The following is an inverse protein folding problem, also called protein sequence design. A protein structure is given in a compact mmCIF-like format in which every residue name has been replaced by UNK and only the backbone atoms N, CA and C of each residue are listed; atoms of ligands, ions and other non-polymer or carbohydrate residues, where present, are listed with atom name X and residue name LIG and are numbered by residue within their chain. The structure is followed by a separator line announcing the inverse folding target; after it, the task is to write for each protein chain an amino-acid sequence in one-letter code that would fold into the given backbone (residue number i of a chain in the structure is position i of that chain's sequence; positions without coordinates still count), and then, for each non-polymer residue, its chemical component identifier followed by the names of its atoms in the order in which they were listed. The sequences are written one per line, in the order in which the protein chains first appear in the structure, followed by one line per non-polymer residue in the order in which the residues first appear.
data_IF_740723621725
#
_entry.id   IF_740723621725
#
_cell.length_a   1.000
_cell.length_b   1.000
_cell.length_c   1.000
_cell.angle_alpha   90.00
_cell.angle_beta   90.00
_cell.angle_gamma   90.00
#
_symmetry.space_group_name_H-M   'P 1'
#
loop_
_entity.id
_entity.type
_entity.pdbx_description
1 polymer ?
#
# COMPACT_ATOMS: atom_id res chain seq x y z
N UNK A 1 -3.32 -1.97 16.83
CA UNK A 1 -2.30 -1.14 16.10
C UNK A 1 -1.53 -1.34 14.42
N UNK A 2 -0.82 -2.62 14.89
CA UNK A 2 -0.53 -2.99 13.98
C UNK A 2 -1.33 -3.57 12.77
N UNK A 3 -2.94 -4.18 12.74
CA UNK A 3 -3.13 -4.99 12.12
C UNK A 3 -4.53 -3.38 11.08
N UNK A 4 -3.54 -2.00 11.77
CA UNK A 4 -4.35 -0.68 11.30
C UNK A 4 -3.60 -0.46 9.90
N UNK A 5 -2.37 -0.51 9.86
CA UNK A 5 -1.10 -0.53 9.04
C UNK A 5 -1.08 -1.54 7.48
N UNK A 6 -1.61 -2.85 8.39
CA UNK A 6 -2.14 -3.68 7.19
C UNK A 6 -3.28 -4.13 6.38
N UNK A 7 -4.07 -3.43 7.16
CA UNK A 7 -5.42 -3.04 6.48
C UNK A 7 -5.29 -1.61 5.27
N UNK A 8 -4.96 -0.65 5.68
CA UNK A 8 -3.96 0.37 4.93
C UNK A 8 -3.03 -0.27 3.71
N UNK A 9 -2.93 -1.05 3.64
CA UNK A 9 -1.64 -1.68 3.00
C UNK A 9 -2.55 -2.17 1.59
N UNK A 10 -3.70 -2.98 2.34
CA UNK A 10 -4.69 -4.14 1.47
C UNK A 10 -5.52 -3.16 0.96
N UNK A 11 -6.08 -1.74 1.07
CA UNK A 11 -7.00 -0.81 0.71
C UNK A 11 -6.07 0.27 -0.31
N UNK A 12 -4.78 0.00 -0.48
CA UNK A 12 -4.09 0.67 -1.23
C UNK A 12 -3.66 -0.13 -2.44
N UNK A 13 -3.22 -1.47 -2.08
CA UNK A 13 -3.61 -2.79 -3.19
C UNK A 13 -4.91 -2.79 -3.90
N UNK A 14 -5.94 -2.79 -3.77
CA UNK A 14 -7.07 -3.20 -4.19
C UNK A 14 -7.93 -1.87 -5.31
N UNK A 15 -6.81 -0.39 -4.58
CA UNK A 15 -7.28 1.04 -5.16
C UNK A 15 -5.94 0.66 -6.72
N UNK A 16 -4.91 0.11 -6.67
CA UNK A 16 -3.89 0.19 -7.42
C UNK A 16 -4.64 -0.78 -8.56
N UNK A 17 -4.66 -1.72 -7.86
CA UNK A 17 -5.26 -3.24 -8.59
C UNK A 17 -6.74 -2.50 -9.93
N UNK A 18 -7.78 -1.88 -8.92
CA UNK A 18 -8.50 -0.81 -9.85
C UNK A 18 -8.08 0.01 -10.78
N UNK A 19 -7.05 0.39 -10.22
CA UNK A 19 -6.95 1.77 -11.02
C UNK A 19 -5.93 0.93 -12.44
N UNK A 20 -5.44 -0.32 -12.37
CA UNK A 20 -5.01 -0.96 -13.46
C UNK A 20 -5.38 -2.02 -14.50
N UNK A 21 -7.24 -2.26 -13.69
CA UNK A 21 -8.32 -2.24 -14.47
C UNK A 21 -9.14 -1.43 -15.33
N UNK A 22 -9.16 -0.36 -14.55
CA UNK A 22 -9.47 0.84 -15.11
C UNK A 22 -8.43 1.47 -17.04
N UNK A 23 -7.23 1.47 -16.46
CA UNK A 23 -6.09 2.33 -17.26
C UNK A 23 -5.98 1.28 -18.41
N UNK A 24 -5.66 -0.37 -18.24
CA UNK A 24 -5.24 -1.23 -19.20
C UNK A 24 -6.20 -1.77 -19.59
N UNK A 25 -7.84 -2.53 -19.03
CA UNK A 25 -8.66 -3.03 -19.69
C UNK A 25 -8.44 -4.24 -19.46
N UNK A 26 -7.43 -4.71 -18.74
CA UNK A 26 -6.90 -5.74 -18.60
C UNK A 26 -7.20 -6.29 -16.98
N UNK A 27 -6.89 -7.69 -16.47
CA UNK A 27 -6.89 -8.42 -15.02
C UNK A 27 -5.89 -7.46 -14.62
N UNK A 28 -5.88 -6.98 -13.52
CA UNK A 28 -3.93 -6.49 -12.64
C UNK A 28 -3.60 -7.72 -12.52
N UNK A 29 -2.53 -7.75 -11.77
CA UNK A 29 -1.45 -8.55 -12.06
C UNK A 29 -1.80 -9.37 -10.13
N UNK A 30 -1.60 -10.76 -10.18
CA UNK A 30 -1.93 -11.36 -9.04
C UNK A 30 -0.66 -11.24 -8.02
N UNK A 31 -0.49 -9.97 -7.34
CA UNK A 31 0.68 -9.42 -6.23
C UNK A 31 0.16 -8.45 -5.42
N UNK A 32 1.06 -8.41 -4.47
CA UNK A 32 0.44 -7.48 -3.43
C UNK A 32 1.52 -6.31 -3.52
N UNK A 33 2.60 -6.16 -4.65
CA UNK A 33 3.78 -5.16 -4.65
C UNK A 33 3.19 -3.82 -5.15
N UNK A 34 2.54 -3.04 -4.62
CA UNK A 34 2.22 -1.88 -4.44
C UNK A 34 2.85 -0.97 -5.87
N UNK A 35 4.51 -0.81 -5.95
CA UNK A 35 5.31 -0.65 -6.52
C UNK A 35 5.37 -0.96 -8.05
N UNK A 36 5.01 -2.24 -7.76
CA UNK A 36 4.76 -3.26 -9.59
C UNK A 36 3.43 -2.66 -9.94
N UNK A 37 2.52 -2.98 -9.22
CA UNK A 37 0.59 -2.38 -9.42
C UNK A 37 0.98 -0.66 -10.10
N UNK A 38 1.58 -0.03 -9.81
CA UNK A 38 2.14 1.46 -9.98
C UNK A 38 2.81 1.13 -11.45
N UNK A 39 3.67 0.49 -11.60
CA UNK A 39 4.66 0.20 -12.93
C UNK A 39 3.78 -0.13 -14.38
N UNK A 40 2.34 -0.77 -14.13
CA UNK A 40 1.44 -1.16 -14.59
C UNK A 40 1.14 0.11 -14.91
N UNK A 41 0.30 0.84 -14.62
CA UNK A 41 -0.36 2.33 -14.70
C UNK A 41 0.52 3.15 -15.97
N UNK A 42 -0.57 3.46 -16.90
CA UNK A 42 -0.11 4.50 -18.16
C UNK A 42 0.23 5.92 -17.32
N UNK A 43 -0.47 6.08 -16.19
CA UNK A 43 -0.61 6.91 -15.34
C UNK A 43 0.32 7.47 -14.50
N UNK A 44 0.85 8.54 -14.77
CA UNK A 44 2.13 9.67 -14.24
C UNK A 44 2.02 9.46 -12.66
N UNK A 45 2.29 8.45 -12.22
CA UNK A 45 2.37 8.94 -10.48
C UNK A 45 3.36 9.99 -9.76
N UNK A 46 3.34 10.79 -9.61
CA UNK A 46 4.65 11.54 -8.54
C UNK A 46 5.71 10.45 -7.86
N UNK A 47 6.47 11.24 -8.11
CA UNK A 47 7.77 10.03 -7.39
C UNK A 47 8.15 10.17 -6.02
N UNK A 48 6.82 11.20 -5.55
CA UNK A 48 6.73 11.22 -4.10
C UNK A 48 5.77 10.37 -3.35
N UNK A 49 4.69 10.09 -4.20
CA UNK A 49 3.97 9.16 -4.08
C UNK A 49 4.33 7.31 -4.46
N UNK A 50 5.04 7.24 -5.80
CA UNK A 50 6.10 5.84 -5.75
C UNK A 50 6.70 5.56 -4.53
N UNK A 51 7.31 6.81 -3.89
CA UNK A 51 8.57 6.68 -2.24
C UNK A 51 7.63 6.06 -1.25
N UNK A 52 6.44 7.10 -1.00
CA UNK A 52 5.32 6.44 -0.29
C UNK A 52 5.04 4.79 0.14
N UNK A 53 4.45 4.59 -1.31
CA UNK A 53 4.07 3.17 -1.51
C UNK A 53 4.82 2.37 -1.49
N UNK A 54 6.15 2.32 -1.72
CA UNK A 54 7.20 1.31 -1.78
C UNK A 54 7.73 1.51 -0.14
N UNK A 55 7.54 2.56 0.74
CA UNK A 55 7.58 2.40 2.05
C UNK A 55 6.99 0.96 2.76
N UNK A 56 5.14 1.53 2.29
CA UNK A 56 4.08 0.99 2.39
C UNK A 56 4.34 -0.47 2.62
N UNK A 57 5.19 -1.28 1.75
CA UNK A 57 5.70 -2.78 1.48
C UNK A 57 5.78 -3.51 2.96
N UNK A 58 6.35 -2.68 3.68
CA UNK A 58 6.63 -3.00 5.11
C UNK A 58 5.96 -3.42 5.67
N UNK A 59 4.40 -2.98 5.78
CA UNK A 59 3.14 -2.78 6.32
C UNK A 59 2.12 -4.33 5.94
N UNK A 60 2.64 -4.85 4.86
CA UNK A 60 2.53 -6.00 4.13
C UNK A 60 3.31 -7.13 4.74
N UNK A 61 2.54 -8.26 5.34
CA UNK A 61 2.75 -9.54 5.82
C UNK A 61 1.86 -10.94 5.45
N UNK A 62 2.63 -11.28 4.58
CA UNK A 62 2.22 -12.95 4.42
C UNK A 62 2.39 -13.56 6.06
N UNK A 63 1.89 -13.55 6.72
CA UNK A 63 2.20 -14.36 7.90
C UNK A 63 2.18 -15.88 7.60
N UNK A 64 3.63 -16.49 7.15
CA UNK A 64 4.11 -17.83 7.40
C UNK A 64 4.79 -17.77 8.66
N UNK A 65 5.48 -17.39 9.26
CA UNK A 65 6.23 -17.09 10.37
C UNK A 65 5.89 -16.14 11.47
N UNK A 66 5.76 -16.76 12.53
CA UNK A 66 5.19 -15.76 13.59
C UNK A 66 6.01 -14.71 14.47
N UNK A 67 7.33 -14.95 14.37
CA UNK A 67 8.60 -14.44 14.72
C UNK A 67 8.85 -13.03 14.07
N UNK A 68 8.20 -13.04 12.59
CA UNK A 68 8.67 -11.26 11.70
C UNK A 68 7.41 -10.35 12.41
N UNK A 69 6.37 -11.15 12.97
CA UNK A 69 5.05 -10.43 13.27
C UNK A 69 5.45 -10.18 14.59
N UNK A 70 6.45 -10.59 16.23
CA UNK A 70 6.70 -9.81 16.79
C UNK A 70 7.70 -8.83 16.66
N UNK A 71 8.40 -8.59 15.45
CA UNK A 71 9.71 -7.25 15.72
C UNK A 71 8.46 -6.12 14.92
N UNK A 72 7.78 -6.43 13.82
CA UNK A 72 6.86 -5.56 13.49
C UNK A 72 6.00 -4.73 14.91
N UNK A 73 5.53 -5.81 15.43
CA UNK A 73 4.48 -5.23 16.92
C UNK A 73 5.10 -4.79 17.81
N UNK A 74 6.63 -4.46 17.78
CA UNK A 74 7.22 -3.70 18.69
C UNK A 74 7.54 -2.28 18.16
N UNK A 75 7.44 -2.16 16.76
CA UNK A 75 7.78 -0.94 15.98
C UNK A 75 6.41 -0.22 16.26
N UNK A 76 5.23 -0.77 16.16
CA UNK A 76 3.99 -0.16 15.89
C UNK A 76 3.05 0.58 17.74
N UNK A 77 4.06 1.68 17.69
CA UNK A 77 3.96 2.60 18.73
C UNK A 77 2.57 3.60 17.79
N UNK A 78 1.37 3.98 19.36
CA UNK A 78 0.32 4.37 18.65
C UNK A 78 0.68 5.21 17.63
N UNK A 79 1.89 6.07 18.34
CA UNK A 79 2.28 7.56 17.05
C UNK A 79 2.54 7.28 15.85
N UNK A 80 3.33 6.10 15.67
CA UNK A 80 3.95 5.55 14.66
C UNK A 80 3.07 5.23 13.73
N UNK A 81 2.17 4.30 13.88
CA UNK A 81 1.06 3.72 13.48
C UNK A 81 -0.14 5.00 13.29
N UNK A 82 -0.11 5.89 13.67
CA UNK A 82 -0.93 7.19 13.25
C UNK A 82 -0.21 7.92 12.02
N UNK A 83 0.73 8.06 12.02
CA UNK A 83 1.34 8.75 11.26
C UNK A 83 1.85 8.06 10.12
N UNK A 84 1.95 6.81 9.95
CA UNK A 84 1.69 6.21 8.60
C UNK A 84 0.28 5.80 8.28
N UNK A 85 -0.42 5.77 8.94
CA UNK A 85 -2.24 5.83 8.28
C UNK A 85 -2.47 7.42 8.17
N UNK A 86 -1.90 8.23 8.42
CA UNK A 86 -2.33 9.35 7.71
C UNK A 86 -1.38 9.20 6.07
N UNK A 87 -0.53 9.21 6.53
CA UNK A 87 0.33 9.50 5.12
C UNK A 87 0.12 8.21 4.10
N UNK A 88 -0.75 7.34 4.36
CA UNK A 88 -1.48 6.09 3.20
C UNK A 88 -2.85 6.98 3.29
N UNK A 89 -3.30 7.58 4.10
CA UNK A 89 -4.76 8.49 3.65
C UNK A 89 -4.54 9.31 2.75
N UNK A 90 -3.23 9.82 2.68
CA UNK A 90 -2.93 11.17 1.69
C UNK A 90 -2.88 10.20 0.02
N UNK A 91 -2.15 9.30 0.33
CA UNK A 91 -1.70 8.61 -1.24
C UNK A 91 -2.72 7.65 -1.81
N UNK A 92 -4.01 7.46 -0.64
CA UNK A 92 -4.92 6.71 -1.01
C UNK A 92 -5.81 8.09 -1.69
N UNK A 93 -6.41 9.18 -1.10
CA UNK A 93 -7.49 9.97 -1.44
C UNK A 93 -6.37 10.22 -3.06
N UNK A 94 -5.08 11.38 -3.12
CA UNK A 94 -4.93 10.91 -4.28
C UNK A 94 -4.76 10.11 -5.16
N UNK A 95 -4.73 8.78 -5.02
CA UNK A 95 -4.94 8.14 -6.16
C UNK A 95 -6.50 7.67 -6.06
N UNK A 96 -7.62 8.01 -5.26
CA UNK A 96 -8.95 7.64 -5.31
C UNK A 96 -9.43 8.65 -6.47
N UNK A 97 -8.68 10.05 -6.61
CA UNK A 97 -9.23 10.97 -7.84
C UNK A 97 -8.88 10.76 -9.04
N UNK A 98 -8.00 9.71 -9.42
CA UNK A 98 -7.34 9.15 -10.73
C UNK A 98 -8.00 8.04 -11.14
N UNK A 99 -8.80 7.23 -10.11
CA UNK A 99 -9.96 6.25 -10.48
C UNK A 99 -11.14 6.48 -11.08
#
# INVERSE_FOLDING_TARGET
MTYALFMGHLALEKLLKALVVKDTRKHAPYTHSLPLLVSKLTLRIPKQIKKKLASFMEFYFETRYPEEQKEFYKKCTKVFTKQNLNEMKEAFQWLKKKL
#
